data_IF_902223497807
#
_entry.id   IF_902223497807
#
_cell.length_a   1.000
_cell.length_b   1.000
_cell.length_c   1.000
_cell.angle_alpha   90.00
_cell.angle_beta   90.00
_cell.angle_gamma   90.00
#
_symmetry.space_group_name_H-M   'P 1'
#
loop_
_entity.id
_entity.type
_entity.pdbx_description
1 polymer ?
#
# COMPACT_ATOMS: atom_id res chain seq x y z
N UNK A 1 -10.23 12.30 -4.03
CA UNK A 1 -9.76 11.06 -3.68
C UNK A 1 -7.62 11.24 -3.68
N UNK A 2 -7.28 10.89 -2.55
CA UNK A 2 -5.90 10.98 -3.19
C UNK A 2 -5.30 10.02 -3.95
N UNK A 3 -3.99 10.52 -4.59
CA UNK A 3 -3.25 10.00 -5.24
C UNK A 3 -2.83 8.50 -4.54
N UNK A 4 -2.55 7.90 -5.06
CA UNK A 4 -2.13 6.43 -4.12
C UNK A 4 -0.78 6.56 -4.17
N UNK A 5 0.42 7.26 -4.96
CA UNK A 5 1.36 7.56 -4.86
C UNK A 5 1.63 8.50 -3.82
N UNK A 6 0.94 9.54 -3.27
CA UNK A 6 0.68 10.20 -2.63
C UNK A 6 0.51 9.32 -0.85
N UNK A 7 0.05 8.86 -1.35
CA UNK A 7 -0.88 7.76 -0.20
C UNK A 7 0.45 7.43 0.58
N UNK A 8 0.84 6.44 -0.17
CA UNK A 8 2.36 6.01 0.26
C UNK A 8 3.70 6.69 0.63
N UNK A 9 3.39 7.74 0.31
CA UNK A 9 4.79 8.48 0.26
C UNK A 9 5.74 8.51 -0.71
N UNK A 10 5.42 8.06 -1.74
CA UNK A 10 6.53 8.20 -3.16
C UNK A 10 6.02 8.41 -4.26
N UNK A 11 6.86 8.35 -4.98
CA UNK A 11 6.75 9.09 -6.11
C UNK A 11 6.45 8.63 -7.03
N UNK A 12 5.16 9.06 -8.25
CA UNK A 12 4.69 8.61 -9.61
C UNK A 12 6.22 7.16 -10.23
N UNK A 13 7.54 7.78 -9.60
CA UNK A 13 8.47 7.43 -10.65
C UNK A 13 8.89 5.85 -9.58
N UNK A 14 8.47 5.84 -8.42
CA UNK A 14 9.44 5.02 -7.65
C UNK A 14 9.48 3.60 -8.30
N UNK A 15 10.18 2.65 -8.18
CA UNK A 15 10.28 1.57 -8.42
C UNK A 15 9.51 0.92 -7.30
N UNK A 16 8.99 -0.78 -8.16
CA UNK A 16 8.50 -1.47 -7.21
C UNK A 16 8.46 -1.51 -6.10
N UNK A 17 9.56 -2.10 -6.06
CA UNK A 17 10.20 -2.17 -4.48
C UNK A 17 10.30 -0.81 -3.20
N UNK A 18 10.27 -0.29 -4.43
CA UNK A 18 10.72 1.17 -3.43
C UNK A 18 8.86 1.39 -2.80
N UNK A 19 8.29 0.69 -3.80
CA UNK A 19 6.81 1.11 -3.25
C UNK A 19 6.31 0.32 -2.48
N UNK A 20 6.92 -0.85 -2.35
CA UNK A 20 6.67 -2.27 -1.38
C UNK A 20 6.80 -2.10 -0.24
N UNK A 21 8.41 -1.18 0.02
CA UNK A 21 8.82 -1.13 1.29
C UNK A 21 7.94 -0.10 1.66
N UNK A 22 7.35 0.81 1.17
CA UNK A 22 6.72 2.46 2.24
C UNK A 22 5.60 1.40 2.17
N UNK A 23 5.22 0.68 1.12
CA UNK A 23 3.69 -0.06 1.67
C UNK A 23 3.69 -1.19 3.29
N UNK A 24 4.97 -1.49 3.08
CA UNK A 24 5.47 -2.30 4.29
C UNK A 24 5.70 -1.36 5.68
N UNK A 25 6.35 -0.31 5.25
CA UNK A 25 6.77 0.74 6.26
C UNK A 25 5.15 1.21 7.21
N UNK A 26 4.83 1.64 5.89
CA UNK A 26 2.97 2.13 6.58
C UNK A 26 2.27 0.90 7.24
N UNK A 27 2.10 0.10 6.75
CA UNK A 27 1.40 -0.83 7.25
C UNK A 27 1.84 -1.56 8.73
N UNK A 28 3.06 -0.97 9.00
CA UNK A 28 3.48 -1.31 10.51
C UNK A 28 3.20 -0.09 11.34
N UNK A 29 3.18 0.92 10.75
CA UNK A 29 2.88 2.20 11.71
C UNK A 29 1.57 1.50 12.17
N UNK A 30 0.26 1.75 11.33
CA UNK A 30 -0.96 2.11 11.31
C UNK A 30 -1.92 0.89 11.26
N UNK A 31 -1.02 -0.78 11.59
CA UNK A 31 -1.10 -2.18 11.57
C UNK A 31 -2.32 -1.83 13.17
N UNK A 32 -3.74 -2.61 13.50
CA UNK A 32 -4.43 -2.54 14.38
C UNK A 32 -3.48 -3.06 15.40
N UNK A 33 -2.50 -3.86 15.61
CA UNK A 33 -1.89 -4.64 16.74
C UNK A 33 -1.25 -3.33 17.07
N UNK A 34 -0.55 -2.91 16.36
CA UNK A 34 0.34 -1.70 17.09
C UNK A 34 -0.32 -0.84 17.39
N UNK A 35 -1.30 -0.55 17.04
CA UNK A 35 -2.53 0.65 17.42
C UNK A 35 -3.08 0.63 18.56
N UNK A 36 -3.48 -0.99 19.18
CA UNK A 36 -4.29 -0.95 20.24
C UNK A 36 -4.60 -0.14 21.07
N UNK A 37 -3.31 0.48 22.23
CA UNK A 37 -3.42 1.67 22.69
C UNK A 37 -3.02 3.11 22.24
N UNK A 38 -3.76 3.21 21.29
CA UNK A 38 -3.38 4.63 20.59
C UNK A 38 -4.68 5.07 20.94
N UNK A 39 -4.74 6.11 21.49
CA UNK A 39 -6.29 7.43 21.22
C UNK A 39 -6.58 7.25 20.00
N UNK A 40 -6.02 7.62 19.48
CA UNK A 40 -6.46 7.68 17.72
C UNK A 40 -6.30 6.49 16.73
N UNK A 41 -7.00 5.21 17.71
CA UNK A 41 -7.24 4.24 17.07
C UNK A 41 -7.75 4.24 15.46
N UNK A 42 -9.02 4.61 15.97
CA UNK A 42 -9.44 4.62 14.76
C UNK A 42 -9.66 5.11 13.29
N UNK A 43 -8.39 6.40 13.45
CA UNK A 43 -7.61 6.92 12.47
C UNK A 43 -7.26 6.04 12.44
N UNK A 44 -5.90 5.37 13.04
CA UNK A 44 -5.00 4.44 12.02
C UNK A 44 -5.74 3.43 11.57
N UNK A 45 -6.53 2.89 12.08
CA UNK A 45 -6.97 2.05 10.90
C UNK A 45 -7.52 2.01 9.59
N UNK A 46 -8.29 3.57 9.96
CA UNK A 46 -8.54 3.88 8.33
C UNK A 46 -7.38 4.40 7.56
N UNK A 47 -6.76 4.64 8.04
CA UNK A 47 -5.13 4.62 7.85
C UNK A 47 -4.47 3.41 6.94
N UNK A 48 -4.74 2.95 7.48
CA UNK A 48 -4.58 1.55 7.17
C UNK A 48 -5.13 1.17 5.80
N UNK A 49 -6.43 0.98 6.24
CA UNK A 49 -6.60 0.48 4.61
C UNK A 49 -6.94 1.83 3.24
N UNK A 50 -6.69 2.45 3.88
CA UNK A 50 -6.59 3.59 2.64
C UNK A 50 -4.58 3.17 2.15
N UNK A 51 -3.96 2.81 3.14
CA UNK A 51 -2.28 2.58 2.66
C UNK A 51 -2.64 0.76 1.83
N UNK A 52 -3.48 0.56 2.25
CA UNK A 52 -3.70 -0.96 1.46
C UNK A 52 -4.77 -0.63 0.48
N UNK A 53 -5.76 -0.02 0.49
CA UNK A 53 -5.76 0.43 -1.10
C UNK A 53 -4.89 0.99 -2.17
N UNK A 54 -4.16 1.89 -1.87
CA UNK A 54 -3.24 2.72 -1.97
C UNK A 54 -2.64 1.52 -2.89
N UNK A 55 -1.99 0.76 -1.97
CA UNK A 55 -1.00 -0.43 -2.56
C UNK A 55 -1.62 -0.64 -3.87
N UNK A 56 -2.93 -1.98 -3.90
CA UNK A 56 -3.51 -2.21 -4.63
C UNK A 56 -3.42 -2.04 -5.90
N UNK A 57 -3.78 -0.41 -5.78
CA UNK A 57 -4.74 0.24 -7.12
C UNK A 57 -2.92 0.46 -7.56
N UNK A 58 -2.32 0.35 -7.41
CA UNK A 58 -0.91 0.96 -8.06
C UNK A 58 -0.04 -0.30 -8.79
N UNK A 59 -0.29 -1.20 -7.91
CA UNK A 59 0.03 -2.80 -8.63
C UNK A 59 -1.12 -3.00 -9.36
N UNK A 60 -2.11 -2.87 -9.74
CA UNK A 60 -3.25 -3.11 -10.77
C UNK A 60 -2.99 -2.53 -11.92
N UNK A 61 -2.78 -0.95 -11.93
CA UNK A 61 -2.31 -0.18 -12.31
C UNK A 61 -0.58 -0.85 -13.37
N UNK A 62 0.18 -0.99 -12.40
CA UNK A 62 1.33 -1.15 -13.29
C UNK A 62 1.44 -2.50 -14.05
N UNK A 63 0.16 -3.50 -13.20
CA UNK A 63 0.24 -4.56 -13.75
C UNK A 63 -0.37 -4.50 -15.84
N UNK A 64 -1.43 -3.63 -15.40
CA UNK A 64 -2.31 -3.43 -16.52
C UNK A 64 -1.46 -3.18 -18.01
N UNK A 65 -0.43 -2.18 -16.92
CA UNK A 65 0.14 -1.44 -18.09
C UNK A 65 1.38 -1.93 -18.75
N UNK A 66 2.27 -2.77 -17.69
CA UNK A 66 3.56 -2.57 -18.36
C UNK A 66 3.70 -4.50 -18.54
N UNK A 67 3.20 -5.38 -18.08
CA UNK A 67 3.21 -6.64 -18.39
C UNK A 67 1.96 -7.75 -18.67
N UNK A 68 1.91 -8.05 -19.66
CA UNK A 68 1.03 -8.76 -20.29
C UNK A 68 0.34 -10.17 -20.03
N UNK A 69 1.77 -10.24 -19.20
CA UNK A 69 1.61 -12.02 -18.30
C UNK A 69 2.15 -11.70 -17.00
N UNK A 70 2.30 -10.87 -16.76
CA UNK A 70 2.56 -10.73 -15.59
C UNK A 70 2.04 -12.00 -14.38
N UNK A 71 1.95 -12.02 -14.79
CA UNK A 71 1.56 -12.74 -13.62
C UNK A 71 1.37 -12.88 -12.95
N UNK A 72 1.48 -13.00 -12.19
CA UNK A 72 1.13 -13.59 -11.55
C UNK A 72 1.22 -14.14 -10.33
N UNK A 73 0.77 -13.71 -10.00
CA UNK A 73 0.73 -13.63 -8.99
C UNK A 73 1.27 -13.93 -7.46
N UNK A 74 1.32 -13.66 -7.54
CA UNK A 74 1.82 -13.86 -6.48
C UNK A 74 1.38 -13.68 -5.51
N UNK A 75 0.80 -13.80 -5.45
CA UNK A 75 0.26 -13.13 -4.66
C UNK A 75 0.83 -13.41 -3.54
N UNK A 76 0.72 -13.05 -2.84
CA UNK A 76 1.00 -13.13 -1.49
C UNK A 76 -0.12 -13.42 -0.96
N UNK A 77 -0.03 -12.85 -1.12
CA UNK A 77 -0.89 -12.84 -0.26
C UNK A 77 -1.74 -13.14 0.02
N UNK A 78 -1.15 -13.40 -0.20
CA UNK A 78 -1.93 -14.27 -0.21
C UNK A 78 -2.42 -14.18 0.86
#
# INVERSE_FOLDING_TARGET
MRDPYQVLGVSQDASEEEIKKAYRKLSRMYHPDANINNPNKAQAEEKFKEIQQAYQQIMKQREQGSSPYGNQGYGYGG
#
